data_IF_218745078029
#
_entry.id   IF_218745078029
#
_cell.length_a   1.000
_cell.length_b   1.000
_cell.length_c   1.000
_cell.angle_alpha   90.00
_cell.angle_beta   90.00
_cell.angle_gamma   90.00
#
_symmetry.space_group_name_H-M   'P 1'
#
loop_
_entity.id
_entity.type
_entity.pdbx_description
1 polymer ?
#
# COMPACT_ATOMS: atom_id res chain seq x y z
N UNK A 1 -20.21 25.96 -19.38
CA UNK A 1 -18.93 26.62 -18.88
C UNK A 1 -17.50 25.67 -19.11
N UNK A 2 -17.30 25.80 -19.80
CA UNK A 2 -15.70 25.01 -20.75
C UNK A 2 -14.88 25.75 -19.61
N UNK A 3 -14.38 24.38 -18.40
CA UNK A 3 -13.43 24.52 -17.75
C UNK A 3 -11.81 24.32 -19.17
N UNK A 4 -11.59 25.69 -19.30
CA UNK A 4 -10.12 25.92 -19.75
C UNK A 4 -8.75 25.41 -19.46
N UNK A 5 -7.91 24.61 -20.55
CA UNK A 5 -6.74 24.40 -20.23
C UNK A 5 -5.91 25.60 -20.21
N UNK A 6 -4.98 25.15 -18.82
CA UNK A 6 -4.41 26.57 -18.18
C UNK A 6 -3.31 25.32 -17.49
N UNK A 7 -1.80 25.36 -17.57
CA UNK A 7 -0.75 25.07 -16.68
C UNK A 7 -0.99 24.73 -15.59
N UNK A 8 -0.72 23.28 -15.73
CA UNK A 8 -0.07 21.95 -15.20
C UNK A 8 0.91 21.77 -14.04
N UNK A 9 1.07 22.94 -13.35
CA UNK A 9 1.74 22.58 -12.30
C UNK A 9 1.82 21.09 -11.52
N UNK A 10 3.19 20.88 -11.52
CA UNK A 10 3.31 19.86 -10.93
C UNK A 10 3.05 19.58 -9.17
N UNK A 11 1.59 19.21 -8.42
CA UNK A 11 1.16 18.84 -7.58
C UNK A 11 1.88 17.69 -6.69
N UNK A 12 2.91 17.81 -6.23
CA UNK A 12 3.25 16.50 -5.28
C UNK A 12 2.56 16.16 -4.25
N UNK A 13 1.81 15.28 -3.96
CA UNK A 13 1.07 14.27 -3.00
C UNK A 13 1.79 13.82 -2.11
N UNK A 14 2.11 14.54 -1.01
CA UNK A 14 3.00 14.49 0.35
C UNK A 14 3.05 12.99 0.58
N UNK A 15 4.00 11.76 1.24
CA UNK A 15 4.23 10.78 0.91
C UNK A 15 2.67 10.50 2.10
N UNK A 16 2.53 10.74 2.95
CA UNK A 16 1.70 10.62 4.47
C UNK A 16 0.51 10.78 3.93
N UNK A 17 -0.06 11.41 2.52
CA UNK A 17 -1.64 11.00 2.21
C UNK A 17 -1.34 10.15 0.97
N UNK A 18 -0.76 9.59 0.85
CA UNK A 18 -0.37 8.32 -0.24
C UNK A 18 -0.45 7.04 0.70
N UNK A 19 0.19 6.95 1.55
CA UNK A 19 0.04 6.11 2.64
C UNK A 19 -1.03 6.00 3.41
N UNK A 20 -1.77 7.06 3.66
CA UNK A 20 -3.21 6.84 4.47
C UNK A 20 -4.30 6.48 3.13
N UNK A 21 -4.01 6.71 1.86
CA UNK A 21 -4.74 5.94 0.84
C UNK A 21 -4.52 4.62 0.64
N UNK A 22 -3.15 4.19 1.22
CA UNK A 22 -2.97 2.81 0.47
C UNK A 22 -3.43 1.57 2.02
N UNK A 23 -3.18 2.79 2.65
CA UNK A 23 -4.00 1.76 4.43
C UNK A 23 -5.69 1.44 4.23
N UNK A 24 -6.10 2.76 4.07
CA UNK A 24 -7.91 2.45 3.44
C UNK A 24 -7.74 1.42 2.28
N UNK A 25 -6.89 1.18 1.41
CA UNK A 25 -7.18 0.19 0.50
C UNK A 25 -6.99 -1.51 1.01
N UNK A 26 -5.65 -1.10 1.76
CA UNK A 26 -5.22 -2.57 2.57
C UNK A 26 -6.08 -3.13 3.64
N UNK A 27 -7.04 -2.06 4.09
CA UNK A 27 -8.45 -2.66 5.13
C UNK A 27 -9.43 -3.05 4.44
N UNK A 28 -10.08 -2.18 3.36
CA UNK A 28 -11.18 -2.62 2.03
C UNK A 28 -10.89 -3.89 1.79
N UNK A 29 -9.33 -4.67 2.01
CA UNK A 29 -9.09 -5.67 1.15
C UNK A 29 -8.71 -5.24 -0.64
N UNK A 30 -8.23 -6.54 -1.49
CA UNK A 30 -7.12 -6.11 -2.73
C UNK A 30 -7.49 -7.47 -3.51
N UNK A 31 -8.21 -6.77 -4.52
CA UNK A 31 -8.29 -7.87 -5.70
C UNK A 31 -8.93 -9.33 -5.13
N UNK A 32 -8.28 -10.47 -5.44
CA UNK A 32 -8.45 -11.58 -5.35
C UNK A 32 -7.86 -12.43 -3.60
N UNK A 33 -7.58 -11.26 -3.02
CA UNK A 33 -6.93 -11.52 -1.11
C UNK A 33 -5.45 -12.37 -1.06
N UNK A 34 -5.37 -12.85 -2.21
CA UNK A 34 -3.42 -13.60 -2.49
C UNK A 34 -2.50 -12.59 -1.51
N UNK A 35 -2.85 -11.66 -1.87
CA UNK A 35 -1.79 -10.28 -1.45
C UNK A 35 -2.40 -9.66 -0.23
N UNK A 36 -2.20 -8.82 0.73
CA UNK A 36 -2.29 -8.15 2.13
C UNK A 36 -1.38 -7.27 2.46
N UNK A 37 -1.80 -6.04 3.00
CA UNK A 37 -1.18 -5.35 3.33
C UNK A 37 -1.52 -4.43 4.66
N UNK A 38 -0.77 -4.15 6.04
CA UNK A 38 -1.16 -3.36 6.55
C UNK A 38 0.25 -2.62 7.91
N UNK A 39 -0.85 -1.85 8.57
CA UNK A 39 0.27 -1.01 9.44
C UNK A 39 0.81 -2.20 10.61
N UNK A 40 2.37 -2.11 10.89
CA UNK A 40 2.98 -3.19 11.72
C UNK A 40 2.22 -2.08 12.99
N UNK A 41 2.67 -1.32 13.73
CA UNK A 41 1.86 -0.92 14.57
C UNK A 41 1.29 0.42 14.59
N UNK A 42 -0.70 0.51 14.89
CA UNK A 42 -1.28 1.60 15.26
C UNK A 42 -0.99 2.98 15.80
N UNK A 43 0.86 2.83 16.73
CA UNK A 43 1.26 4.19 17.26
C UNK A 43 1.96 4.92 16.26
N UNK A 44 2.28 4.05 15.23
CA UNK A 44 3.53 4.81 14.51
C UNK A 44 2.24 6.18 13.25
N UNK A 45 2.37 7.32 13.74
CA UNK A 45 2.05 8.31 13.12
C UNK A 45 2.04 8.25 11.76
N UNK A 46 2.95 8.04 11.13
CA UNK A 46 4.08 8.21 10.39
C UNK A 46 3.78 7.54 9.22
N UNK A 47 3.04 5.82 9.68
CA UNK A 47 2.90 4.93 8.52
C UNK A 47 3.80 4.41 8.01
N UNK A 48 5.14 4.39 8.71
CA UNK A 48 6.58 3.90 8.21
C UNK A 48 6.71 2.56 8.33
N UNK A 49 5.96 1.85 9.19
CA UNK A 49 6.64 0.07 9.36
C UNK A 49 4.79 -0.49 9.00
N UNK A 50 5.25 -1.46 7.75
CA UNK A 50 4.20 -2.25 7.03
C UNK A 50 4.36 -3.66 7.04
N UNK A 51 3.43 -4.29 7.12
CA UNK A 51 3.19 -5.60 7.27
C UNK A 51 2.43 -6.11 5.97
N UNK A 52 3.21 -6.96 5.41
CA UNK A 52 2.76 -7.16 4.13
C UNK A 52 2.38 -9.21 4.00
N UNK A 53 1.56 -9.80 3.35
CA UNK A 53 1.51 -11.17 3.37
C UNK A 53 0.95 -11.54 1.88
N UNK A 54 1.88 -12.13 1.81
CA UNK A 54 1.53 -12.70 0.07
C UNK A 54 1.23 -14.04 0.21
N UNK A 55 0.12 -14.61 0.09
CA UNK A 55 -0.06 -15.96 -0.35
C UNK A 55 0.07 -16.96 -1.95
N UNK A 56 1.38 -17.92 -1.56
CA UNK A 56 2.06 -18.36 -3.42
C UNK A 56 0.71 -18.76 -3.95
N UNK A 57 0.72 -18.73 -4.82
CA UNK A 57 -0.17 -19.03 -6.14
C UNK A 57 -0.47 -20.37 -6.28
N UNK A 58 -1.64 -20.70 -6.70
CA UNK A 58 -1.59 -22.28 -7.18
C UNK A 58 -0.73 -22.65 -8.27
N UNK A 59 0.04 -23.78 -8.36
CA UNK A 59 0.65 -24.83 -9.32
C UNK A 59 2.02 -23.92 -9.51
N UNK A 60 2.55 -23.04 -8.29
CA UNK A 60 3.51 -22.97 -8.47
C UNK A 60 4.83 -23.74 -7.52
N UNK A 61 5.67 -23.32 -7.20
CA UNK A 61 5.91 -24.21 -6.41
C UNK A 61 6.13 -23.60 -4.57
N UNK A 62 5.59 -22.43 -4.81
CA UNK A 62 5.15 -22.10 -3.41
C UNK A 62 4.05 -21.95 -3.12
N UNK A 63 2.93 -22.86 -3.42
CA UNK A 63 1.33 -23.00 -3.23
C UNK A 63 1.18 -23.45 -2.15
N UNK A 64 -0.04 -22.35 -1.72
CA UNK A 64 -0.50 -22.56 -0.18
C UNK A 64 0.52 -22.16 0.75
N UNK A 65 1.59 -21.43 0.69
CA UNK A 65 2.69 -20.92 1.58
C UNK A 65 2.41 -19.27 1.63
N UNK A 66 2.43 -19.33 3.19
CA UNK A 66 2.38 -17.91 3.69
C UNK A 66 3.80 -17.06 4.20
N UNK A 67 4.03 -15.98 3.20
CA UNK A 67 4.96 -15.02 3.46
C UNK A 67 4.45 -13.90 4.05
N UNK A 68 5.49 -13.80 5.26
CA UNK A 68 4.90 -12.66 6.00
C UNK A 68 6.52 -12.03 5.51
N UNK A 69 6.51 -10.43 4.83
CA UNK A 69 7.01 -9.15 4.83
C UNK A 69 6.78 -7.87 5.79
N UNK A 70 8.13 -7.29 5.99
CA UNK A 70 8.36 -6.14 6.77
C UNK A 70 8.75 -5.03 5.86
N UNK A 71 7.73 -4.14 5.63
CA UNK A 71 8.47 -2.90 4.93
C UNK A 71 8.23 -1.73 5.72
N UNK A 72 9.53 -1.22 5.07
CA UNK A 72 9.72 0.36 5.56
C UNK A 72 9.55 1.33 4.69
N UNK A 73 8.41 2.26 4.61
CA UNK A 73 8.39 3.15 4.36
C UNK A 73 9.38 4.92 4.82
N UNK A 74 10.67 4.54 4.76
CA UNK A 74 11.10 5.71 5.02
C UNK A 74 10.86 6.79 4.19
N UNK A 75 12.06 8.27 4.15
CA UNK A 75 12.41 9.34 3.33
C UNK A 75 14.35 9.01 2.91
N UNK A 76 14.37 8.58 1.41
CA UNK A 76 15.35 8.87 1.41
C UNK A 76 15.72 10.36 1.64
#
# INVERSE_FOLDING_TARGET
MTLGSGGGSNFVVPQNFRLLKELERGEKGIGDSTVSYGMDGGDDIYMRSWTDTIIGPHNYVHEGRIYQLKLFCDKD
#
